data_IF_443160090403
#
_entry.id   IF_443160090403
#
_cell.length_a   1.000
_cell.length_b   1.000
_cell.length_c   1.000
_cell.angle_alpha   90.00
_cell.angle_beta   90.00
_cell.angle_gamma   90.00
#
_symmetry.space_group_name_H-M   'P 1'
#
loop_
_entity.id
_entity.type
_entity.pdbx_description
1 polymer ?
#
# COMPACT_ATOMS: atom_id res chain seq x y z
N UNK A 1 2.34 3.98 -23.64
CA UNK A 1 3.53 3.99 -22.29
C UNK A 1 3.15 5.86 -21.49
N UNK A 2 2.86 5.32 -20.35
CA UNK A 2 3.15 6.51 -19.82
C UNK A 2 4.19 7.48 -19.89
N UNK A 3 3.70 8.59 -20.54
CA UNK A 3 5.32 9.91 -20.58
C UNK A 3 5.12 10.47 -19.43
N UNK A 4 5.51 9.76 -18.21
CA UNK A 4 5.24 10.57 -17.07
C UNK A 4 6.16 11.27 -16.36
N UNK A 5 6.93 11.95 -17.10
CA UNK A 5 8.25 12.72 -16.98
C UNK A 5 7.41 14.43 -18.21
N UNK A 6 6.67 14.61 -17.25
CA UNK A 6 6.04 16.31 -18.66
C UNK A 6 7.60 17.38 -18.18
N UNK A 7 7.46 18.17 -19.17
CA UNK A 7 8.46 19.26 -19.05
C UNK A 7 8.23 19.74 -18.34
N UNK A 8 9.39 20.64 -17.33
CA UNK A 8 9.12 21.57 -16.68
C UNK A 8 8.00 22.38 -17.25
N UNK A 9 6.76 23.37 -16.23
CA UNK A 9 5.97 24.06 -16.99
C UNK A 9 6.53 25.21 -16.10
N UNK A 10 6.46 26.29 -17.34
CA UNK A 10 6.95 27.97 -17.23
C UNK A 10 5.37 28.21 -16.92
N UNK A 11 5.29 29.13 -15.80
CA UNK A 11 4.18 29.82 -15.14
C UNK A 11 4.87 31.27 -14.80
N UNK A 12 4.45 32.27 -15.90
CA UNK A 12 4.74 33.83 -15.66
C UNK A 12 6.04 33.96 -14.59
N UNK A 13 6.75 33.20 -16.23
CA UNK A 13 8.48 33.34 -16.43
C UNK A 13 9.22 32.80 -15.27
N UNK A 14 8.25 32.12 -13.92
CA UNK A 14 8.99 31.10 -13.17
C UNK A 14 9.26 29.77 -13.70
N UNK A 15 10.52 29.10 -13.39
CA UNK A 15 10.61 27.64 -13.92
C UNK A 15 10.23 26.90 -12.60
N UNK A 16 8.92 25.89 -12.34
CA UNK A 16 8.41 25.00 -11.65
C UNK A 16 9.26 24.04 -11.86
N UNK A 17 10.25 23.36 -10.55
CA UNK A 17 10.81 22.10 -10.75
C UNK A 17 9.79 21.00 -10.90
N UNK A 18 10.33 20.28 -11.85
CA UNK A 18 9.59 18.97 -11.62
C UNK A 18 9.50 17.86 -10.38
N UNK A 19 8.80 17.34 -10.49
CA UNK A 19 8.26 16.08 -8.85
C UNK A 19 9.58 15.48 -8.70
N UNK A 20 9.98 15.75 -7.53
CA UNK A 20 11.77 14.41 -6.98
C UNK A 20 10.94 13.22 -6.41
N UNK A 21 10.94 12.04 -6.99
CA UNK A 21 10.95 11.51 -6.19
C UNK A 21 12.08 11.15 -5.22
N UNK A 22 11.96 11.75 -3.92
CA UNK A 22 12.71 11.32 -2.81
C UNK A 22 12.55 10.26 -1.76
N UNK A 23 13.43 9.87 -1.20
CA UNK A 23 13.32 8.90 -0.28
C UNK A 23 12.31 9.34 0.87
N UNK A 24 11.69 10.49 1.10
CA UNK A 24 10.70 11.21 1.73
C UNK A 24 9.57 10.66 0.91
N UNK A 25 9.49 10.86 -0.24
CA UNK A 25 7.96 10.73 -1.64
C UNK A 25 8.08 9.15 -0.64
N UNK A 26 8.43 8.20 -0.67
CA UNK A 26 8.59 6.62 -0.53
C UNK A 26 7.85 6.70 0.77
N UNK A 27 8.65 7.04 1.35
CA UNK A 27 8.44 6.85 3.07
C UNK A 27 7.05 7.34 3.24
N UNK A 28 6.33 8.88 2.25
CA UNK A 28 4.76 9.26 2.42
C UNK A 28 3.84 7.95 1.31
N UNK A 29 4.18 7.11 0.48
CA UNK A 29 3.60 6.47 -0.14
C UNK A 29 3.54 5.34 1.09
N UNK A 30 4.60 4.65 1.44
CA UNK A 30 4.39 3.63 2.19
C UNK A 30 3.35 3.62 3.35
N UNK A 31 3.73 5.25 4.57
CA UNK A 31 2.74 5.24 5.15
C UNK A 31 0.82 5.76 5.11
N UNK A 32 1.27 6.63 3.82
CA UNK A 32 -0.23 7.16 3.55
C UNK A 32 -0.85 6.21 2.85
N UNK A 33 -0.61 5.13 1.96
CA UNK A 33 -0.99 4.16 1.01
C UNK A 33 -0.70 2.28 1.10
N UNK A 34 0.12 2.38 1.79
CA UNK A 34 0.78 1.16 2.18
C UNK A 34 0.52 0.71 3.36
N UNK A 35 0.60 1.70 4.22
CA UNK A 35 0.37 0.89 5.68
C UNK A 35 -1.28 0.90 5.93
N UNK A 36 -2.35 2.05 5.42
CA UNK A 36 -3.75 1.49 5.53
C UNK A 36 -4.32 0.64 4.55
N UNK A 37 -3.51 0.02 3.33
CA UNK A 37 -3.97 -1.40 2.82
C UNK A 37 -3.57 -2.34 3.42
N UNK A 38 -2.24 -2.37 4.03
CA UNK A 38 -1.77 -3.47 4.70
C UNK A 38 -2.68 -4.14 5.85
N UNK A 39 -3.06 -2.93 6.55
CA UNK A 39 -3.91 -2.82 7.74
C UNK A 39 -5.43 -3.57 7.21
N UNK A 40 -5.50 -2.85 6.15
CA UNK A 40 -7.28 -3.47 5.91
C UNK A 40 -6.92 -5.19 5.43
N UNK A 41 -5.79 -5.41 5.18
CA UNK A 41 -5.70 -6.73 4.20
C UNK A 41 -5.59 -7.62 5.78
N UNK A 42 -4.28 -7.36 6.94
CA UNK A 42 -4.47 -8.08 8.21
C UNK A 42 -6.21 -7.83 8.39
N UNK A 43 -6.81 -7.09 8.68
CA UNK A 43 -7.70 -7.38 9.02
C UNK A 43 -8.90 -8.13 8.42
N UNK A 44 -9.55 -8.12 7.17
CA UNK A 44 -9.58 -9.20 6.10
C UNK A 44 -9.06 -10.51 6.22
N UNK A 45 -7.97 -10.58 6.63
CA UNK A 45 -7.39 -12.19 7.23
C UNK A 45 -7.63 -12.77 8.77
N UNK A 46 -7.93 -11.96 9.18
CA UNK A 46 -8.18 -12.55 10.44
C UNK A 46 -9.70 -12.50 10.75
N UNK A 47 -10.52 -12.13 9.82
CA UNK A 47 -11.85 -12.45 9.27
C UNK A 47 -11.93 -13.69 8.85
N UNK A 48 -11.15 -13.65 7.99
CA UNK A 48 -11.12 -14.83 6.78
C UNK A 48 -10.70 -16.57 8.06
N UNK A 49 -9.31 -16.30 8.75
CA UNK A 49 -8.98 -16.98 10.26
C UNK A 49 -10.32 -17.75 10.84
N UNK A 50 -11.02 -16.40 11.63
CA UNK A 50 -12.12 -16.60 12.58
C UNK A 50 -13.15 -17.24 11.54
N UNK A 51 -13.70 -17.08 10.11
CA UNK A 51 -14.62 -17.26 10.03
C UNK A 51 -14.38 -19.07 9.70
N UNK A 52 -12.86 -19.48 9.18
CA UNK A 52 -12.44 -20.65 8.27
C UNK A 52 -12.34 -21.74 9.65
N UNK A 53 -11.57 -21.16 11.10
CA UNK A 53 -11.10 -22.04 11.69
C UNK A 53 -12.52 -22.31 12.68
N UNK A 54 -12.81 -21.11 13.12
CA UNK A 54 -14.13 -20.99 14.29
C UNK A 54 -15.56 -21.90 13.43
N UNK A 55 -16.05 -21.44 12.47
CA UNK A 55 -17.18 -21.69 12.06
C UNK A 55 -17.03 -23.09 11.01
N UNK A 56 -15.99 -23.57 10.40
CA UNK A 56 -15.89 -24.23 9.60
C UNK A 56 -14.63 -25.25 9.69
N UNK A 57 -14.22 -25.42 10.85
CA UNK A 57 -13.30 -26.17 11.49
C UNK A 57 -12.17 -26.56 11.15
N UNK A 58 -11.49 -25.47 10.27
CA UNK A 58 -10.39 -26.03 9.38
C UNK A 58 -9.40 -26.14 10.18
N UNK A 59 -8.19 -26.10 10.43
CA UNK A 59 -7.13 -26.46 11.14
C UNK A 59 -6.13 -25.02 11.19
N UNK A 60 -5.85 -24.16 9.88
CA UNK A 60 -5.43 -22.74 10.32
C UNK A 60 -6.06 -22.27 8.37
N UNK A 61 -5.64 -21.04 8.92
CA UNK A 61 -5.75 -20.22 7.21
C UNK A 61 -5.18 -19.20 7.48
N UNK A 62 -4.93 -18.84 6.59
CA UNK A 62 -3.95 -17.06 6.15
C UNK A 62 -2.96 -16.95 6.49
N UNK A 63 -2.79 -15.75 7.74
CA UNK A 63 -1.23 -15.73 8.39
C UNK A 63 -1.08 -16.79 9.87
N UNK A 64 -2.55 -16.84 9.92
CA UNK A 64 -2.58 -17.87 10.91
C UNK A 64 -1.65 -19.48 10.70
N UNK A 65 -1.22 -19.70 9.93
CA UNK A 65 -0.82 -20.45 9.16
C UNK A 65 0.56 -20.30 8.81
N UNK A 66 1.25 -19.21 8.62
CA UNK A 66 2.48 -18.68 8.59
C UNK A 66 3.66 -19.54 9.78
N UNK A 67 3.54 -20.22 10.74
CA UNK A 67 4.30 -20.23 11.72
C UNK A 67 3.71 -21.63 12.62
N UNK A 68 3.09 -22.48 11.65
CA UNK A 68 2.70 -24.02 12.06
C UNK A 68 2.83 -24.66 13.56
#
# INVERSE_FOLDING_TARGET
MITLFKKPVRVHGHLIPTRRYTGWALIYVLLFVGMPVTILMVALDVVGWAVTVKLFGASCYGVGCLFG
#
